data_IF_712406909752
#
_entry.id   IF_712406909752
#
_cell.length_a   1.000
_cell.length_b   1.000
_cell.length_c   1.000
_cell.angle_alpha   90.00
_cell.angle_beta   90.00
_cell.angle_gamma   90.00
#
_symmetry.space_group_name_H-M   'P 1'
#
loop_
_entity.id
_entity.type
_entity.pdbx_description
1 polymer ?
#
# COMPACT_ATOMS: atom_id res chain seq x y z
N UNK A 1 -4.64 24.17 12.82
CA UNK A 1 -3.84 23.80 11.90
C UNK A 1 -4.55 24.89 10.57
N UNK A 2 -3.54 25.73 9.73
CA UNK A 2 -4.08 26.20 8.66
C UNK A 2 -3.81 25.12 7.34
N UNK A 3 -4.43 24.35 6.92
CA UNK A 3 -4.74 23.77 5.48
C UNK A 3 -4.18 24.63 4.45
N UNK A 4 -2.85 24.84 3.58
CA UNK A 4 -2.81 24.95 2.54
C UNK A 4 -3.07 24.49 1.10
N UNK A 5 -2.73 23.24 1.15
CA UNK A 5 -3.18 22.32 -0.17
C UNK A 5 -3.51 20.81 0.16
N UNK A 6 -4.23 20.26 -0.83
CA UNK A 6 -4.85 18.93 -0.28
C UNK A 6 -3.64 18.05 -0.99
N UNK A 7 -2.46 18.61 -1.11
CA UNK A 7 -1.51 17.61 -1.84
C UNK A 7 -0.29 17.85 -0.62
N UNK A 8 -0.41 18.38 0.62
CA UNK A 8 0.16 18.83 1.57
C UNK A 8 -0.63 18.02 2.98
N UNK A 9 -1.84 17.74 2.96
CA UNK A 9 -2.42 16.76 3.60
C UNK A 9 -1.67 15.33 2.97
N UNK A 10 -1.84 14.45 2.02
CA UNK A 10 -1.38 13.59 1.16
C UNK A 10 0.09 13.08 1.12
N UNK A 11 0.75 13.98 0.93
CA UNK A 11 2.15 13.64 1.33
C UNK A 11 2.68 13.04 2.26
N UNK A 12 2.43 13.60 3.54
CA UNK A 12 2.64 13.19 4.79
C UNK A 12 2.29 11.75 5.36
N UNK A 13 1.37 11.54 4.65
CA UNK A 13 0.38 10.11 4.67
C UNK A 13 1.36 9.11 4.25
N UNK A 14 1.81 9.20 3.06
CA UNK A 14 2.33 8.56 1.89
C UNK A 14 4.13 8.43 2.96
N UNK A 15 4.27 9.36 2.65
CA UNK A 15 5.80 9.34 3.60
C UNK A 15 5.93 8.54 4.84
N UNK A 16 4.94 8.90 5.96
CA UNK A 16 4.76 7.97 7.09
C UNK A 16 4.68 7.18 7.19
N UNK A 17 3.36 6.58 5.62
CA UNK A 17 3.76 5.20 5.75
C UNK A 17 4.92 4.39 5.64
N UNK A 18 5.90 4.75 4.46
CA UNK A 18 6.88 4.37 3.78
C UNK A 18 8.17 4.35 4.50
N UNK A 19 8.14 5.21 5.54
CA UNK A 19 9.24 5.58 6.46
C UNK A 19 8.94 4.78 7.73
N UNK A 20 7.48 4.35 8.07
CA UNK A 20 7.22 3.31 9.27
C UNK A 20 7.33 1.62 8.89
N UNK A 21 7.53 1.62 7.33
CA UNK A 21 7.51 0.27 6.55
C UNK A 21 9.14 -0.08 6.63
N UNK A 22 9.99 1.12 6.85
CA UNK A 22 11.37 0.20 7.20
C UNK A 22 11.67 0.29 8.75
N UNK A 23 10.98 0.88 9.77
CA UNK A 23 11.51 0.83 11.20
C UNK A 23 10.89 -0.42 11.47
N UNK A 24 11.70 -1.05 12.36
CA UNK A 24 11.13 -2.11 13.46
C UNK A 24 10.64 -1.24 14.24
N UNK A 25 9.66 -2.22 15.39
CA UNK A 25 8.82 -1.99 16.34
C UNK A 25 10.00 -1.31 17.95
N UNK A 26 11.04 -2.15 17.43
CA UNK A 26 12.33 -1.53 18.22
C UNK A 26 12.85 -0.33 18.00
N UNK A 27 12.45 0.05 17.01
CA UNK A 27 12.84 1.38 16.94
C UNK A 27 14.00 1.80 15.37
N UNK A 28 14.68 0.70 15.71
CA UNK A 28 15.58 0.46 14.25
C UNK A 28 15.51 0.24 12.93
N UNK A 29 16.42 1.62 11.84
CA UNK A 29 15.62 1.73 10.92
C UNK A 29 16.46 0.59 9.88
N UNK A 30 15.69 0.00 9.55
CA UNK A 30 16.29 -1.00 8.08
C UNK A 30 16.16 -0.20 6.69
N UNK A 31 16.78 0.87 6.75
CA UNK A 31 15.87 1.31 5.49
C UNK A 31 16.86 0.52 4.15
N UNK A 32 16.25 0.46 3.15
CA UNK A 32 16.48 -0.40 1.80
C UNK A 32 17.57 1.05 1.00
N UNK A 33 18.61 -0.10 1.05
CA UNK A 33 19.93 0.73 0.23
C UNK A 33 19.06 1.63 -1.05
N UNK A 34 17.90 1.10 -1.73
CA UNK A 34 17.62 1.46 -3.04
C UNK A 34 15.83 2.37 -2.90
N UNK A 35 15.39 3.03 -3.73
CA UNK A 35 14.06 3.59 -3.20
C UNK A 35 12.38 2.92 -2.77
N UNK A 36 12.81 1.38 -3.46
CA UNK A 36 11.88 0.34 -3.51
C UNK A 36 12.54 -0.30 -2.74
N UNK A 37 12.03 -1.61 -1.65
CA UNK A 37 12.30 -2.30 -0.85
C UNK A 37 12.35 -3.43 -2.13
N UNK A 38 13.28 -4.86 -1.46
CA UNK A 38 13.83 -5.35 -1.89
C UNK A 38 12.20 -6.33 -2.28
N UNK A 39 10.89 -6.59 -1.94
CA UNK A 39 10.16 -6.87 -1.99
C UNK A 39 8.79 -6.13 -3.12
N UNK A 40 9.27 -5.04 -3.15
CA UNK A 40 8.35 -3.89 -4.14
C UNK A 40 9.27 -4.39 -5.81
N UNK A 41 10.64 -4.64 -5.76
CA UNK A 41 11.06 -4.67 -6.53
C UNK A 41 10.37 -6.27 -7.49
N UNK A 42 10.21 -7.13 -6.73
CA UNK A 42 9.71 -8.72 -6.73
C UNK A 42 8.38 -8.34 -7.78
N UNK A 43 7.26 -7.25 -6.46
CA UNK A 43 5.98 -7.21 -6.90
C UNK A 43 6.19 -6.17 -8.32
N UNK A 44 7.02 -5.60 -8.75
CA UNK A 44 6.74 -4.94 -10.20
C UNK A 44 7.29 -5.94 -11.13
N UNK A 45 8.60 -7.05 -11.02
CA UNK A 45 8.50 -7.83 -11.75
C UNK A 45 7.40 -9.03 -11.86
N UNK A 46 6.70 -9.01 -10.90
CA UNK A 46 5.41 -10.11 -11.08
C UNK A 46 4.38 -9.36 -12.05
N UNK A 47 4.14 -7.83 -11.69
CA UNK A 47 3.39 -7.77 -12.45
C UNK A 47 3.49 -6.90 -13.83
N UNK A 48 4.98 -7.15 -14.20
CA UNK A 48 5.21 -6.91 -15.82
C UNK A 48 4.74 -8.41 -16.40
N UNK A 49 5.28 -9.48 -15.78
CA UNK A 49 5.23 -11.14 -16.06
C UNK A 49 3.99 -11.48 -16.48
N UNK A 50 2.53 -10.75 -14.98
CA UNK A 50 1.42 -11.08 -15.39
C UNK A 50 0.65 -10.42 -16.73
N UNK A 51 1.12 -9.57 -17.34
CA UNK A 51 0.65 -8.59 -18.66
C UNK A 51 1.17 -9.05 -19.55
N UNK A 52 2.43 -10.45 -19.83
CA UNK A 52 2.71 -11.20 -21.00
C UNK A 52 1.64 -12.65 -20.96
N UNK A 53 1.16 -12.51 -19.72
CA UNK A 53 0.35 -14.21 -20.16
C UNK A 53 -1.35 -13.62 -19.84
N UNK A 54 -1.25 -11.63 -19.55
CA UNK A 54 -2.62 -11.65 -19.21
C UNK A 54 -2.79 -10.46 -21.19
N UNK A 55 -2.76 -10.76 -21.80
CA UNK A 55 -2.63 -9.70 -22.71
C UNK A 55 -4.03 -8.79 -23.13
N UNK A 56 -5.06 -9.60 -22.60
CA UNK A 56 -6.71 -8.50 -22.42
C UNK A 56 -6.56 -7.94 -21.31
N UNK A 57 -6.04 -7.85 -20.77
CA UNK A 57 -5.84 -6.59 -19.10
C UNK A 57 -6.76 -7.58 -18.55
N UNK A 58 -7.33 -6.69 -17.10
CA UNK A 58 -8.43 -7.09 -16.04
C UNK A 58 -9.51 -7.38 -16.58
N UNK A 59 -10.72 -7.91 -16.66
CA UNK A 59 -12.05 -7.27 -17.11
C UNK A 59 -13.16 -6.56 -16.42
N UNK A 60 -13.59 -6.54 -17.11
CA UNK A 60 -15.01 -5.23 -16.64
C UNK A 60 -15.23 -5.65 -15.55
N UNK A 61 -15.77 -7.31 -14.91
CA UNK A 61 -16.60 -7.51 -14.04
C UNK A 61 -15.71 -7.50 -12.42
N UNK A 62 -14.40 -7.95 -12.98
CA UNK A 62 -13.25 -7.74 -12.21
C UNK A 62 -13.25 -6.98 -11.40
N UNK A 63 -13.00 -5.64 -12.61
CA UNK A 63 -12.83 -4.58 -12.28
C UNK A 63 -14.20 -3.73 -10.87
N UNK A 64 -15.27 -4.17 -11.15
CA UNK A 64 -16.41 -3.72 -10.68
C UNK A 64 -15.79 -4.99 -9.31
N UNK A 65 -15.90 -6.06 -8.62
CA UNK A 65 -15.38 -6.65 -7.67
C UNK A 65 -14.35 -5.76 -6.90
N UNK A 66 -13.32 -5.36 -7.85
CA UNK A 66 -12.09 -5.14 -7.27
C UNK A 66 -12.49 -3.56 -6.58
N UNK A 67 -13.28 -2.77 -6.72
CA UNK A 67 -13.67 -1.87 -6.77
C UNK A 67 -14.73 -1.48 -5.37
N UNK A 68 -15.61 -2.46 -5.49
CA UNK A 68 -16.52 -2.77 -4.70
C UNK A 68 -15.61 -3.47 -3.17
N UNK A 69 -14.75 -4.37 -3.86
CA UNK A 69 -13.88 -4.70 -2.14
C UNK A 69 -13.06 -3.95 -1.75
N UNK A 70 -12.35 -3.03 -2.45
CA UNK A 70 -11.26 -1.75 -1.84
C UNK A 70 -12.36 -0.73 -1.14
N UNK A 71 -13.76 -0.59 -1.53
CA UNK A 71 -14.33 0.51 -0.78
C UNK A 71 -14.90 -0.19 -0.01
N UNK A 72 -14.93 -1.75 0.33
CA UNK A 72 -15.51 -1.94 2.33
C UNK A 72 -13.68 -2.12 2.67
N UNK A 73 -12.95 -1.89 2.27
CA UNK A 73 -11.44 -1.77 2.75
C UNK A 73 -11.47 -0.33 3.41
N UNK A 74 -11.67 0.59 2.80
CA UNK A 74 -11.84 2.15 3.31
C UNK A 74 -12.32 2.00 4.19
N UNK A 75 -13.79 1.61 4.52
CA UNK A 75 -14.46 1.85 5.48
C UNK A 75 -14.09 0.76 6.74
N UNK A 76 -13.34 -0.16 6.56
CA UNK A 76 -13.07 -1.36 7.59
C UNK A 76 -11.96 -0.15 8.22
N UNK A 77 -10.60 0.03 7.12
CA UNK A 77 -9.55 0.34 7.91
C UNK A 77 -9.73 2.11 8.41
N UNK A 78 -10.51 2.68 7.93
CA UNK A 78 -11.23 3.92 8.69
C UNK A 78 -11.65 3.53 10.10
N UNK A 79 -12.76 2.82 10.33
CA UNK A 79 -13.04 2.21 11.77
C UNK A 79 -12.02 1.73 12.86
N UNK A 80 -11.05 0.65 11.60
CA UNK A 80 -9.95 0.17 12.65
C UNK A 80 -9.21 1.48 12.97
N UNK A 81 -8.62 2.54 12.31
CA UNK A 81 -8.09 3.76 12.75
C UNK A 81 -8.32 4.77 13.86
N UNK A 82 -9.64 4.94 13.84
CA UNK A 82 -10.40 5.32 15.04
C UNK A 82 -10.24 4.57 16.30
N UNK A 83 -10.83 3.28 16.02
CA UNK A 83 -10.28 2.31 17.44
C UNK A 83 -8.79 2.51 18.30
N UNK A 84 -7.92 2.15 17.14
CA UNK A 84 -6.96 2.38 17.46
C UNK A 84 -6.46 2.94 18.20
N UNK A 85 -6.86 4.51 17.52
CA UNK A 85 -6.35 6.11 18.43
C UNK A 85 -7.45 6.57 19.26
N UNK A 86 -8.70 5.90 20.05
CA UNK A 86 -8.92 5.81 21.04
C UNK A 86 -8.48 4.96 21.61
N UNK A 87 -7.95 3.83 21.42
CA UNK A 87 -7.14 2.77 22.39
C UNK A 87 -5.59 3.70 22.76
N UNK A 88 -5.36 4.43 22.05
CA UNK A 88 -3.93 5.14 21.61
C UNK A 88 -4.04 5.99 22.95
N UNK A 89 -4.98 6.82 22.76
CA UNK A 89 -5.78 8.02 23.42
C UNK A 89 -5.74 7.63 24.98
N UNK A 90 -6.11 6.47 25.25
CA UNK A 90 -7.04 5.92 26.77
C UNK A 90 -5.79 5.19 27.35
N UNK A 91 -4.78 4.95 26.52
CA UNK A 91 -2.93 4.33 27.40
C UNK A 91 -2.72 5.62 28.18
N UNK A 92 -2.50 5.05 29.22
CA UNK A 92 -1.56 5.89 30.46
C UNK A 92 0.06 5.50 29.62
N UNK A 93 0.70 6.68 29.72
CA UNK A 93 2.04 6.76 29.10
C UNK A 93 2.36 7.76 30.56
N UNK A 94 2.35 6.76 31.08
CA UNK A 94 3.06 7.47 33.33
C UNK A 94 4.17 7.10 32.86
N UNK A 95 5.30 7.99 33.07
CA UNK A 95 6.85 7.27 33.19
C UNK A 95 7.26 7.71 35.01
N UNK A 96 6.87 7.42 35.72
CA UNK A 96 6.97 7.78 36.96
C UNK A 96 7.13 6.06 37.69
N UNK A 97 8.57 5.91 38.26
CA UNK A 97 8.95 5.11 38.79
C UNK A 97 9.24 3.68 38.17
N UNK A 98 9.52 3.71 37.10
CA UNK A 98 9.92 2.56 36.03
C UNK A 98 11.49 2.07 35.86
N UNK A 99 11.22 0.95 35.59
CA UNK A 99 12.48 0.18 35.19
C UNK A 99 12.78 0.05 33.39
N UNK A 100 14.37 0.49 33.59
CA UNK A 100 14.72 0.08 31.83
C UNK A 100 14.04 -0.61 31.17
N UNK A 101 13.34 -1.90 31.47
CA UNK A 101 12.37 -2.83 30.65
C UNK A 101 11.62 -2.54 30.41
N UNK A 102 10.43 -1.75 31.01
CA UNK A 102 9.44 -1.03 30.96
C UNK A 102 9.29 0.43 30.26
N UNK A 103 10.28 1.19 30.41
CA UNK A 103 10.33 1.97 29.50
C UNK A 103 10.91 1.85 28.07
N UNK A 104 11.61 0.42 28.07
CA UNK A 104 11.67 0.04 26.44
C UNK A 104 10.04 -0.14 26.09
N UNK A 105 9.21 -1.16 26.71
CA UNK A 105 7.86 -1.54 26.21
C UNK A 105 7.15 -0.24 26.13
N UNK A 106 7.54 0.70 26.65
CA UNK A 106 6.56 1.75 26.74
C UNK A 106 6.52 2.65 24.88
N UNK A 107 7.70 2.38 24.77
CA UNK A 107 8.86 3.09 23.28
C UNK A 107 8.14 1.92 22.18
N UNK A 108 8.21 0.39 22.47
CA UNK A 108 7.70 -0.41 21.67
C UNK A 108 6.42 -0.15 21.52
N UNK A 109 5.74 -0.20 22.49
CA UNK A 109 3.40 0.52 21.99
C UNK A 109 3.99 1.42 21.62
N UNK A 110 4.14 2.30 22.02
CA UNK A 110 4.44 3.60 21.12
C UNK A 110 4.72 3.61 19.54
N UNK A 111 5.75 3.21 19.57
CA UNK A 111 6.54 2.52 18.35
C UNK A 111 5.34 1.50 16.94
N UNK A 112 4.81 0.69 17.78
CA UNK A 112 4.08 -0.35 17.05
C UNK A 112 2.78 0.83 16.73
N UNK A 113 1.74 1.59 17.60
CA UNK A 113 0.79 2.14 17.20
C UNK A 113 1.27 3.41 16.09
N UNK A 114 2.47 4.20 15.95
CA UNK A 114 2.64 5.14 15.23
C UNK A 114 3.30 4.02 13.81
N UNK A 115 3.47 2.84 13.88
CA UNK A 115 3.50 2.16 12.50
C UNK A 115 2.49 2.03 12.43
N UNK A 116 1.37 1.16 13.16
CA UNK A 116 0.18 0.65 12.56
C UNK A 116 -0.58 1.79 12.41
N UNK A 117 -0.72 3.07 12.46
CA UNK A 117 -1.66 4.31 12.49
C UNK A 117 -1.50 5.02 11.17
N UNK A 118 0.32 4.84 10.64
CA UNK A 118 1.18 5.03 9.28
C UNK A 118 0.68 4.36 8.44
N UNK A 119 0.20 3.42 8.34
CA UNK A 119 0.41 1.92 7.12
C UNK A 119 -1.24 1.34 7.38
N UNK A 120 -1.56 1.94 7.64
CA UNK A 120 -2.82 1.83 7.75
C UNK A 120 -3.70 2.77 6.96
N UNK A 121 -3.69 4.31 7.49
CA UNK A 121 -3.76 5.37 6.80
C UNK A 121 -3.48 5.68 5.22
N UNK A 122 -1.97 5.28 5.17
CA UNK A 122 -1.17 4.58 3.90
C UNK A 122 -2.17 4.03 3.45
N UNK A 123 -2.43 2.78 3.57
CA UNK A 123 -3.38 2.02 2.82
C UNK A 123 -4.74 2.48 1.93
N UNK A 124 -5.69 3.19 2.95
CA UNK A 124 -6.53 4.01 2.97
C UNK A 124 -6.78 4.46 1.94
N UNK A 125 -5.49 5.89 1.71
CA UNK A 125 -5.32 6.45 0.54
C UNK A 125 -5.10 5.82 -0.83
N UNK A 126 -4.12 4.72 -0.55
CA UNK A 126 -3.80 3.67 -1.97
C UNK A 126 -4.87 3.21 -2.18
N UNK A 127 -6.32 2.67 -1.29
CA UNK A 127 -7.65 1.97 -1.65
C UNK A 127 -8.28 3.02 -2.59
N UNK A 128 -8.42 4.38 -2.30
CA UNK A 128 -8.54 5.20 -2.81
C UNK A 128 -8.48 5.60 -4.19
N UNK A 129 -6.94 5.59 -4.33
CA UNK A 129 -6.06 5.82 -5.46
C UNK A 129 -6.46 4.60 -6.86
N UNK A 130 -6.31 3.19 -6.17
CA UNK A 130 -7.02 2.05 -6.89
C UNK A 130 -8.43 2.19 -7.54
N UNK A 131 -9.58 2.76 -6.61
CA UNK A 131 -10.74 2.63 -7.11
C UNK A 131 -10.98 3.70 -8.33
N UNK A 132 -10.16 5.30 -8.30
CA UNK A 132 -10.32 5.86 -9.09
C UNK A 132 -9.33 5.40 -10.09
N UNK A 133 -8.56 4.81 -10.34
CA UNK A 133 -7.41 3.94 -11.81
C UNK A 133 -8.73 2.43 -12.08
N UNK A 134 -9.16 2.18 -11.24
CA UNK A 134 -10.10 0.99 -11.76
C UNK A 134 -11.30 1.44 -12.23
N UNK A 135 -12.23 3.01 -12.05
CA UNK A 135 -12.89 3.50 -12.51
C UNK A 135 -12.39 4.23 -13.86
N UNK A 136 -11.39 5.02 -14.16
CA UNK A 136 -10.39 5.47 -15.29
C UNK A 136 -10.92 4.01 -16.23
N UNK A 137 -10.01 3.05 -15.72
CA UNK A 137 -10.40 1.80 -16.93
C UNK A 137 -11.05 1.44 -17.45
N UNK A 138 -12.61 1.67 -16.58
CA UNK A 138 -14.06 1.63 -16.87
C UNK A 138 -14.56 2.34 -18.11
N UNK A 139 -14.23 3.55 -17.13
CA UNK A 139 -14.59 4.97 -18.35
C UNK A 139 -14.05 4.46 -19.77
N UNK A 140 -12.87 4.63 -19.61
CA UNK A 140 -12.02 4.63 -20.83
C UNK A 140 -11.80 3.25 -22.10
N UNK A 141 -12.53 2.06 -21.53
CA UNK A 141 -12.78 0.68 -21.82
C UNK A 141 -10.88 0.36 -22.07
N UNK A 142 -10.22 0.84 -21.49
CA UNK A 142 -9.03 0.01 -21.33
C UNK A 142 -8.42 -1.63 -21.49
N UNK A 143 -9.94 -2.25 -20.82
CA UNK A 143 -9.35 -3.33 -20.72
C UNK A 143 -10.07 -3.98 -21.65
N UNK A 144 -10.61 -3.85 -22.74
CA UNK A 144 -11.14 -4.42 -23.99
C UNK A 144 -10.20 -3.91 -25.13
N UNK A 145 -9.53 -2.83 -25.16
CA UNK A 145 -8.28 -3.02 -26.13
C UNK A 145 -7.97 -3.88 -26.02
N UNK A 146 -7.77 -4.78 -27.36
CA UNK A 146 -6.80 -5.78 -27.28
C UNK A 146 -5.70 -5.09 -27.67
N UNK A 147 -4.78 -5.18 -26.91
CA UNK A 147 -2.88 -4.78 -27.09
C UNK A 147 -2.57 -5.72 -28.40
N UNK A 148 -2.55 -5.53 -29.69
CA UNK A 148 -1.50 -6.42 -30.17
C UNK A 148 -0.12 -6.18 -30.06
N UNK A 149 0.31 -7.04 -29.66
CA UNK A 149 1.49 -7.37 -29.52
C UNK A 149 2.51 -7.46 -30.95
N UNK A 150 2.12 -7.62 -31.68
CA UNK A 150 2.06 -8.10 -33.01
C UNK A 150 2.38 -6.74 -34.09
N UNK A 151 1.71 -5.71 -33.73
CA UNK A 151 1.56 -4.37 -34.34
C UNK A 151 2.85 -3.55 -34.22
N UNK A 152 3.41 -4.31 -32.96
CA UNK A 152 5.31 -3.68 -33.30
C UNK A 152 6.04 -4.07 -34.44
N UNK A 153 5.57 -3.49 -35.32
CA UNK A 153 6.42 -3.43 -36.57
C UNK A 153 8.16 -3.45 -36.22
N UNK A 154 8.64 -4.38 -36.59
CA UNK A 154 10.30 -4.16 -36.25
C UNK A 154 10.80 -3.04 -37.44
N UNK A 155 10.03 -2.77 -38.30
CA UNK A 155 10.63 -2.21 -39.61
C UNK A 155 10.19 -0.71 -39.53
N UNK A 156 11.58 0.51 -39.36
CA UNK A 156 11.05 1.81 -39.04
C UNK A 156 10.85 2.73 -39.93
N UNK A 157 10.37 2.27 -41.17
CA UNK A 157 9.52 2.75 -41.91
C UNK A 157 8.59 3.06 -42.07
N UNK A 158 7.54 2.00 -41.35
CA UNK A 158 6.10 2.18 -41.24
C UNK A 158 5.40 2.32 -39.62
N UNK A 159 6.63 2.80 -38.33
CA UNK A 159 6.34 3.20 -37.22
C UNK A 159 5.38 4.41 -37.10
N UNK A 160 3.75 4.39 -36.72
CA UNK A 160 3.48 4.92 -36.12
C UNK A 160 3.59 5.75 -35.04
N UNK A 161 4.53 6.93 -35.15
CA UNK A 161 4.64 6.78 -33.51
C UNK A 161 3.90 7.76 -32.26
N UNK A 162 2.58 7.99 -33.12
CA UNK A 162 1.11 8.39 -32.41
C UNK A 162 0.75 7.06 -31.56
N UNK A 163 0.72 5.65 -32.85
CA UNK A 163 0.01 4.64 -32.01
C UNK A 163 1.08 3.83 -30.95
N UNK A 164 2.46 4.39 -31.22
CA UNK A 164 3.40 3.57 -30.61
C UNK A 164 3.27 3.99 -28.96
N UNK A 165 3.35 5.43 -28.89
CA UNK A 165 3.30 5.68 -27.92
C UNK A 165 1.76 5.80 -27.08
N UNK A 166 0.86 5.34 -27.67
CA UNK A 166 -0.45 5.21 -27.06
C UNK A 166 -0.38 3.84 -26.44
N UNK A 167 -0.25 2.88 -27.18
CA UNK A 167 0.27 1.58 -26.66
C UNK A 167 1.03 1.46 -25.57
N UNK A 168 2.06 2.02 -25.80
CA UNK A 168 3.24 2.03 -24.39
C UNK A 168 2.58 2.66 -23.44
N UNK A 169 1.66 4.02 -23.33
CA UNK A 169 1.20 4.41 -22.22
C UNK A 169 0.21 3.58 -21.97
N UNK A 170 -0.64 2.61 -22.36
CA UNK A 170 -1.68 1.97 -21.72
C UNK A 170 -1.04 0.22 -20.99
N UNK A 171 -0.31 -0.33 -21.78
CA UNK A 171 0.79 -0.94 -20.94
C UNK A 171 1.64 -0.38 -20.16
N UNK A 172 1.95 0.59 -19.91
CA UNK A 172 2.51 1.62 -18.84
C UNK A 172 1.20 1.85 -17.21
N UNK A 173 0.65 1.82 -17.50
CA UNK A 173 -0.84 1.87 -16.89
C UNK A 173 -1.56 0.49 -16.17
N UNK A 174 -1.64 -0.20 -17.75
CA UNK A 174 -1.23 -1.89 -16.70
C UNK A 174 -1.06 -2.21 -15.78
N UNK A 175 0.59 -2.26 -16.17
CA UNK A 175 1.58 -2.13 -14.80
C UNK A 175 1.04 -1.59 -13.81
N UNK A 176 1.55 -0.45 -13.63
CA UNK A 176 1.08 0.43 -12.59
C UNK A 176 -0.31 0.08 -11.62
N UNK A 177 -1.39 -0.53 -12.31
CA UNK A 177 -2.66 -0.53 -11.67
C UNK A 177 -2.35 -2.22 -11.17
N UNK A 178 -1.64 -2.91 -12.00
CA UNK A 178 -1.59 -4.87 -11.34
C UNK A 178 -0.57 -4.10 -9.54
N UNK A 179 0.75 -3.54 -10.52
CA UNK A 179 1.60 -3.09 -8.74
C UNK A 179 1.54 -2.61 -8.03
N UNK A 180 -0.01 -1.62 -7.92
CA UNK A 180 -0.87 -1.38 -7.18
C UNK A 180 -1.53 -1.87 -6.17
N UNK A 181 -2.65 -3.18 -6.78
CA UNK A 181 -3.25 -3.97 -6.77
C UNK A 181 -2.61 -5.25 -5.56
N UNK A 182 -1.45 -5.46 -5.85
CA UNK A 182 -0.46 -6.51 -5.25
C UNK A 182 0.15 -5.62 -4.14
N UNK A 183 0.95 -4.41 -4.31
CA UNK A 183 1.26 -3.85 -2.97
C UNK A 183 0.24 -3.55 -2.14
N UNK A 184 -0.71 -3.25 -2.21
CA UNK A 184 -1.80 -3.28 -1.65
C UNK A 184 -2.22 -4.53 -0.72
N UNK A 185 -1.94 -5.70 -0.97
CA UNK A 185 -2.20 -6.30 -0.52
C UNK A 185 -0.95 -7.12 0.40
N UNK A 186 0.48 -7.11 0.21
CA UNK A 186 1.51 -6.69 0.65
C UNK A 186 1.53 -6.22 2.06
N UNK A 187 0.84 -4.84 1.70
CA UNK A 187 1.17 -3.94 2.73
C UNK A 187 -0.05 -4.41 3.83
N UNK A 188 -1.63 -5.29 3.57
CA UNK A 188 -2.04 -5.49 4.12
C UNK A 188 -1.31 -6.92 4.69
N UNK A 189 -0.92 -7.72 4.40
CA UNK A 189 -0.44 -8.51 4.96
C UNK A 189 1.01 -8.50 6.25
N UNK A 190 1.78 -7.08 5.45
CA UNK A 190 2.92 -6.64 6.38
C UNK A 190 2.20 -6.07 7.54
N UNK A 191 1.16 -5.32 7.83
CA UNK A 191 0.21 -4.77 8.73
C UNK A 191 -0.55 -5.66 9.27
N UNK A 192 -0.69 -6.83 9.47
CA UNK A 192 -1.74 -7.86 9.92
C UNK A 192 -0.14 -9.02 10.74
N UNK A 193 0.87 -8.91 10.10
CA UNK A 193 2.46 -9.50 10.22
C UNK A 193 2.73 -8.93 11.90
N UNK A 194 2.60 -7.25 11.55
CA UNK A 194 3.40 -6.70 12.36
C UNK A 194 2.37 -6.80 13.85
N UNK A 195 1.00 -7.05 13.79
CA UNK A 195 -0.24 -6.62 14.72
C UNK A 195 0.30 -8.09 15.81
N UNK A 196 0.37 -9.30 14.79
CA UNK A 196 0.20 -10.27 15.08
C UNK A 196 1.88 -10.50 16.14
N UNK A 197 3.16 -10.18 15.65
CA UNK A 197 4.34 -10.09 16.09
C UNK A 197 3.90 -9.37 17.78
N UNK A 198 3.52 -8.20 17.53
CA UNK A 198 2.73 -7.40 18.66
C UNK A 198 1.97 -8.21 19.88
N UNK A 199 0.73 -8.48 18.99
CA UNK A 199 0.26 -9.09 20.27
C UNK A 199 0.25 -10.11 20.81
N UNK A 200 1.36 -11.18 19.92
CA UNK A 200 1.90 -12.22 20.33
C UNK A 200 2.99 -12.21 21.46
N UNK A 201 3.88 -10.71 21.46
CA UNK A 201 4.83 -10.58 22.21
C UNK A 201 4.12 -9.91 23.52
N UNK A 202 2.81 -9.30 23.55
CA UNK A 202 2.18 -8.83 24.74
C UNK A 202 1.45 -10.08 25.31
N UNK A 203 1.27 -11.03 24.65
CA UNK A 203 0.37 -12.58 25.32
C UNK A 203 1.37 -13.11 26.23
N UNK A 204 2.35 -13.46 25.77
CA UNK A 204 4.10 -13.80 26.07
C UNK A 204 4.09 -13.65 27.44
N UNK A 205 4.12 -12.38 26.91
CA UNK A 205 4.74 -11.52 28.38
C UNK A 205 3.88 -11.68 29.54
N UNK A 206 2.51 -11.33 29.29
CA UNK A 206 1.42 -12.12 30.20
C UNK A 206 1.41 -13.35 31.25
N UNK A 207 2.20 -14.06 31.17
CA UNK A 207 2.24 -14.96 31.45
C UNK A 207 1.43 -15.14 33.06
N UNK A 208 -0.09 -15.64 32.60
CA UNK A 208 -0.89 -16.39 34.41
C UNK A 208 0.57 -17.01 35.03
N UNK A 209 0.86 -16.39 36.19
CA UNK A 209 0.93 -17.00 36.97
C UNK A 209 0.22 -18.33 37.69
#
# INVERSE_FOLDING_TARGET
MQYKSVKNLIKPLIKGGQEWQSININGIDEKPKLYFSNIQWIILIISSVILLKLTKGISKDIIGYVMSAFSISVSLFMSLLVSIFDKFENTKFETISITETEIARLKQKKNFFKRFISITSYLVVLSILVIVLCSLTYIFNISVRDIEIKTFSLKWSDIDMCLTFKNTAIIGYRIALNYFLLNYLFLTFFITGSAYEYYMSEMDRRKLS
#
